data_IF_701198775066
#
_entry.id   IF_701198775066
#
_cell.length_a   1.000
_cell.length_b   1.000
_cell.length_c   1.000
_cell.angle_alpha   90.00
_cell.angle_beta   90.00
_cell.angle_gamma   90.00
#
_symmetry.space_group_name_H-M   'P 1'
#
loop_
_entity.id
_entity.type
_entity.pdbx_description
1 polymer ?
#
# COMPACT_ATOMS: atom_id res chain seq x y z
N UNK A 1 -53.20 -9.61 -83.56
CA UNK A 1 -52.31 -10.36 -82.75
C UNK A 1 -51.28 -9.66 -82.63
N UNK A 2 -51.01 -9.50 -81.42
CA UNK A 2 -49.77 -8.21 -81.14
C UNK A 2 -49.33 -9.26 -79.90
N UNK A 3 -47.66 -9.97 -79.60
CA UNK A 3 -47.02 -10.99 -79.24
C UNK A 3 -46.46 -9.68 -78.00
N UNK A 4 -46.71 -9.68 -77.06
CA UNK A 4 -46.11 -9.21 -75.51
C UNK A 4 -44.79 -9.87 -75.49
N UNK A 5 -43.96 -9.07 -75.23
CA UNK A 5 -41.81 -9.95 -74.93
C UNK A 5 -42.23 -9.01 -73.71
N UNK A 6 -42.43 -9.80 -72.38
CA UNK A 6 -41.39 -9.35 -70.79
C UNK A 6 -40.46 -9.56 -70.81
N UNK A 7 -39.53 -8.31 -70.56
CA UNK A 7 -38.17 -8.50 -70.28
C UNK A 7 -38.22 -8.51 -68.63
N UNK A 8 -37.56 -9.50 -68.60
CA UNK A 8 -37.44 -9.77 -67.14
C UNK A 8 -36.01 -9.25 -66.25
N UNK A 9 -36.14 -8.29 -65.97
CA UNK A 9 -34.83 -7.64 -65.26
C UNK A 9 -34.14 -8.22 -63.80
N UNK A 10 -33.08 -8.98 -64.15
CA UNK A 10 -32.19 -9.63 -62.69
C UNK A 10 -31.13 -8.31 -62.03
N UNK A 11 -31.91 -7.90 -61.17
CA UNK A 11 -30.86 -7.25 -59.87
C UNK A 11 -30.57 -8.38 -59.19
N UNK A 12 -29.20 -8.17 -59.82
CA UNK A 12 -27.86 -8.87 -58.77
C UNK A 12 -27.99 -7.93 -58.00
N UNK A 13 -27.91 -7.98 -56.34
CA UNK A 13 -28.14 -7.48 -55.11
C UNK A 13 -26.37 -8.31 -54.40
N UNK A 14 -25.83 -7.33 -54.60
CA UNK A 14 -24.28 -7.64 -54.33
C UNK A 14 -24.44 -7.29 -52.48
N UNK A 15 -24.41 -8.19 -52.45
CA UNK A 15 -24.28 -8.25 -50.70
C UNK A 15 -22.49 -8.44 -50.29
N UNK A 16 -22.36 -7.00 -49.31
CA UNK A 16 -21.20 -6.92 -49.37
C UNK A 16 -20.82 -7.35 -47.71
N UNK A 17 -20.27 -8.35 -47.40
CA UNK A 17 -20.06 -8.75 -45.99
C UNK A 17 -19.09 -8.37 -45.33
N UNK A 18 -19.60 -7.47 -44.80
CA UNK A 18 -19.12 -6.55 -43.58
C UNK A 18 -18.13 -7.24 -43.16
N UNK A 19 -16.85 -7.81 -43.10
CA UNK A 19 -15.79 -8.72 -42.31
C UNK A 19 -15.95 -7.35 -40.98
N UNK A 20 -16.50 -7.83 -40.02
CA UNK A 20 -16.16 -7.24 -38.47
C UNK A 20 -14.62 -7.47 -38.01
N UNK A 21 -13.90 -6.31 -38.52
CA UNK A 21 -12.35 -6.69 -37.72
C UNK A 21 -12.63 -6.93 -36.10
N UNK A 22 -11.85 -8.09 -35.71
CA UNK A 22 -12.11 -8.16 -34.20
C UNK A 22 -11.32 -7.47 -33.90
N UNK A 23 -11.17 -6.43 -32.32
CA UNK A 23 -10.54 -5.25 -31.65
C UNK A 23 -8.86 -6.19 -31.89
N UNK A 24 -8.00 -5.12 -32.33
CA UNK A 24 -6.84 -5.74 -32.27
C UNK A 24 -6.24 -6.11 -30.48
N UNK A 25 -5.98 -6.97 -30.27
CA UNK A 25 -5.55 -7.37 -29.00
C UNK A 25 -4.42 -6.83 -28.22
N UNK A 26 -4.18 -5.92 -27.09
CA UNK A 26 -3.47 -5.44 -26.81
C UNK A 26 -1.80 -5.73 -27.20
N UNK A 27 -1.26 -4.75 -28.07
CA UNK A 27 0.56 -5.83 -27.72
C UNK A 27 0.30 -5.70 -26.25
N UNK A 28 0.57 -7.46 -26.25
CA UNK A 28 1.83 -7.67 -25.08
C UNK A 28 3.03 -6.98 -25.15
N UNK A 29 3.14 -5.84 -23.99
CA UNK A 29 4.27 -4.83 -24.18
C UNK A 29 5.62 -6.51 -23.51
N UNK A 30 6.19 -6.96 -23.58
CA UNK A 30 7.01 -8.20 -23.33
C UNK A 30 8.13 -7.22 -22.24
N UNK A 31 8.20 -7.21 -21.03
CA UNK A 31 9.15 -6.23 -20.87
C UNK A 31 10.55 -7.40 -21.32
N UNK A 32 11.75 -6.46 -21.35
CA UNK A 32 12.87 -7.19 -21.85
C UNK A 32 13.66 -7.97 -20.38
N UNK A 33 14.28 -9.03 -20.33
CA UNK A 33 14.62 -9.98 -19.15
C UNK A 33 15.36 -8.76 -18.15
N UNK A 34 14.76 -9.14 -17.00
CA UNK A 34 15.52 -7.96 -16.17
C UNK A 34 16.25 -8.82 -15.35
N UNK A 35 17.64 -7.98 -15.24
CA UNK A 35 18.36 -8.82 -14.18
C UNK A 35 19.29 -7.56 -13.50
N UNK A 36 20.33 -7.75 -12.57
CA UNK A 36 21.07 -6.96 -11.83
C UNK A 36 21.61 -5.52 -12.52
N UNK A 37 21.78 -6.18 -13.88
CA UNK A 37 22.32 -4.95 -14.40
C UNK A 37 21.19 -3.48 -14.14
N UNK A 38 20.24 -3.60 -14.23
CA UNK A 38 19.21 -2.46 -14.10
C UNK A 38 18.97 -2.45 -12.89
N UNK A 39 19.50 -2.61 -11.68
CA UNK A 39 19.95 -2.42 -10.12
C UNK A 39 20.22 -1.01 -10.17
N UNK A 40 19.67 0.13 -9.44
CA UNK A 40 19.88 1.38 -9.43
C UNK A 40 20.00 1.62 -8.23
N UNK A 41 20.81 1.83 -7.26
CA UNK A 41 21.16 1.84 -5.35
C UNK A 41 22.02 2.90 -5.84
N UNK A 42 21.58 4.61 -5.79
CA UNK A 42 22.07 5.54 -5.61
C UNK A 42 22.40 5.82 -4.34
N UNK A 43 23.84 6.84 -3.75
CA UNK A 43 23.47 7.12 -2.34
C UNK A 43 21.61 8.04 -2.17
N UNK A 44 22.16 8.05 -0.40
CA UNK A 44 20.90 8.43 -0.24
C UNK A 44 20.82 9.84 -0.52
N UNK A 45 21.72 10.76 -0.37
CA UNK A 45 21.74 12.30 -0.64
C UNK A 45 21.41 12.64 -1.75
N UNK A 46 21.80 11.77 -3.17
CA UNK A 46 21.50 11.80 -4.52
C UNK A 46 20.28 11.51 -4.69
N UNK A 47 19.59 10.21 -4.24
CA UNK A 47 18.48 9.95 -4.29
C UNK A 47 17.79 11.15 -3.56
N UNK A 48 17.28 11.74 -2.61
CA UNK A 48 17.31 12.67 -2.17
C UNK A 48 17.12 13.98 -2.97
N UNK A 49 18.40 14.25 -3.96
CA UNK A 49 18.75 14.98 -4.71
C UNK A 49 17.58 15.06 -6.09
N UNK A 50 17.60 14.21 -6.85
CA UNK A 50 16.94 13.52 -7.64
C UNK A 50 14.92 13.57 -7.36
N UNK A 51 14.68 13.42 -6.22
CA UNK A 51 13.63 13.45 -5.14
C UNK A 51 13.34 15.10 -5.45
N UNK A 52 13.84 15.92 -4.92
CA UNK A 52 13.34 17.42 -4.44
C UNK A 52 13.57 18.15 -5.98
N UNK A 53 14.68 17.96 -6.54
CA UNK A 53 14.66 18.23 -8.45
C UNK A 53 12.87 17.93 -8.89
N UNK A 54 12.33 17.13 -9.17
CA UNK A 54 11.19 16.21 -9.80
C UNK A 54 10.08 16.63 -8.60
N UNK A 55 10.28 16.72 -7.41
CA UNK A 55 8.73 16.87 -6.67
C UNK A 55 7.99 18.22 -7.13
N UNK A 56 8.62 19.61 -7.62
CA UNK A 56 7.51 20.21 -8.44
C UNK A 56 7.15 20.03 -9.57
N UNK A 57 7.74 18.93 -10.48
CA UNK A 57 6.69 18.67 -11.96
C UNK A 57 5.60 18.47 -11.43
N UNK A 58 5.07 18.98 -13.15
CA UNK A 58 3.91 18.58 -13.26
C UNK A 58 3.63 17.00 -13.47
N UNK A 59 2.71 16.07 -12.04
CA UNK A 59 2.47 15.35 -12.42
C UNK A 59 2.40 14.25 -13.83
N UNK A 60 2.15 15.09 -14.93
CA UNK A 60 2.36 14.32 -16.29
C UNK A 60 3.83 14.13 -16.98
N UNK A 61 4.70 15.10 -16.05
CA UNK A 61 6.39 15.27 -16.29
C UNK A 61 7.02 14.84 -15.19
N UNK A 62 6.66 14.23 -14.47
CA UNK A 62 7.35 13.90 -12.89
C UNK A 62 8.17 12.22 -13.50
N UNK A 63 7.80 11.33 -14.41
CA UNK A 63 8.54 10.54 -14.87
C UNK A 63 9.72 10.87 -15.82
N UNK A 64 9.12 11.64 -16.82
CA UNK A 64 10.47 12.21 -17.55
C UNK A 64 11.47 13.01 -16.64
N UNK A 65 11.39 13.59 -15.59
CA UNK A 65 12.35 14.21 -14.84
C UNK A 65 12.74 13.34 -14.16
N UNK A 66 12.46 12.33 -13.67
CA UNK A 66 12.79 11.39 -12.89
C UNK A 66 13.86 10.71 -13.78
N UNK A 67 13.49 10.12 -15.12
CA UNK A 67 14.46 9.11 -15.38
C UNK A 67 15.65 10.20 -15.84
N UNK A 68 15.28 11.41 -16.36
CA UNK A 68 16.55 12.54 -16.92
C UNK A 68 17.73 12.57 -15.34
N UNK A 69 17.16 12.71 -14.53
CA UNK A 69 17.67 12.69 -13.15
C UNK A 69 18.50 11.58 -12.66
N UNK A 70 17.77 10.44 -13.17
CA UNK A 70 18.25 9.15 -12.45
C UNK A 70 19.65 9.21 -13.68
N UNK A 71 19.46 9.20 -14.91
CA UNK A 71 20.86 9.45 -15.95
C UNK A 71 21.81 10.45 -15.19
N UNK A 72 21.24 11.76 -14.99
CA UNK A 72 22.30 12.64 -14.83
C UNK A 72 23.41 11.66 -13.05
N UNK A 73 22.30 11.34 -12.29
CA UNK A 73 22.75 10.39 -11.69
C UNK A 73 23.65 9.09 -11.72
N UNK A 74 24.24 8.50 -12.96
CA UNK A 74 24.56 7.52 -13.06
C UNK A 74 24.26 6.35 -13.31
N UNK A 75 22.48 6.23 -13.34
CA UNK A 75 21.84 5.22 -13.94
C UNK A 75 22.39 4.28 -15.24
N UNK A 76 22.28 3.13 -15.37
CA UNK A 76 22.30 2.24 -16.74
C UNK A 76 21.29 2.58 -17.33
N UNK A 77 21.68 2.02 -18.45
CA UNK A 77 20.51 1.68 -19.72
C UNK A 77 19.69 1.25 -18.89
N UNK A 78 19.84 -0.06 -18.54
CA UNK A 78 19.28 -1.04 -18.32
C UNK A 78 18.16 -0.87 -16.83
N UNK A 79 19.06 0.17 -16.01
CA UNK A 79 17.99 0.58 -15.08
C UNK A 79 17.10 1.25 -15.56
N UNK A 80 17.41 2.50 -16.79
CA UNK A 80 16.34 3.18 -17.15
C UNK A 80 15.48 2.14 -17.80
N UNK A 81 15.56 1.83 -18.79
CA UNK A 81 14.53 1.14 -19.17
C UNK A 81 13.65 0.11 -18.56
N UNK A 82 13.91 -0.60 -17.32
CA UNK A 82 13.53 -0.98 -16.69
C UNK A 82 12.31 0.16 -16.10
N UNK A 83 12.85 1.14 -15.42
CA UNK A 83 11.84 2.47 -14.91
C UNK A 83 11.20 2.32 -15.83
N UNK A 84 11.71 2.61 -17.10
CA UNK A 84 10.22 3.39 -18.34
C UNK A 84 9.24 2.47 -18.28
N UNK A 85 9.48 1.04 -18.47
CA UNK A 85 8.51 0.16 -18.60
C UNK A 85 7.35 0.00 -17.45
N UNK A 86 7.95 0.27 -16.21
CA UNK A 86 6.80 0.30 -15.28
C UNK A 86 5.84 1.65 -15.34
N UNK A 87 6.41 2.41 -15.59
CA UNK A 87 5.64 3.86 -15.37
C UNK A 87 4.26 3.55 -15.34
N UNK A 88 4.00 3.30 -17.00
CA UNK A 88 2.32 3.59 -17.12
C UNK A 88 1.88 2.46 -16.43
N UNK A 89 2.28 1.37 -15.20
CA UNK A 89 1.55 0.51 -14.43
C UNK A 89 1.36 0.62 -12.94
N UNK A 90 2.54 1.49 -12.50
CA UNK A 90 3.01 1.36 -11.17
C UNK A 90 3.14 2.83 -10.72
N UNK A 91 3.50 3.69 -11.85
CA UNK A 91 4.18 4.80 -12.02
C UNK A 91 5.82 4.65 -11.57
N UNK A 92 6.51 6.10 -11.19
CA UNK A 92 7.54 6.41 -10.63
C UNK A 92 8.00 5.26 -9.92
N UNK A 93 9.18 4.54 -10.29
CA UNK A 93 9.49 3.11 -9.68
C UNK A 93 11.47 2.60 -10.29
N UNK A 94 11.91 2.20 -9.41
CA UNK A 94 13.22 1.86 -10.00
C UNK A 94 13.54 0.72 -9.25
N UNK A 95 14.32 -0.26 -9.95
CA UNK A 95 15.08 -1.53 -9.23
C UNK A 95 16.06 -1.41 -7.99
N UNK A 96 15.69 -1.71 -6.97
CA UNK A 96 16.68 -0.87 -5.76
C UNK A 96 17.39 -2.65 -5.68
N UNK A 97 17.20 -3.65 -5.95
CA UNK A 97 17.93 -4.65 -5.68
C UNK A 97 17.21 -6.09 -6.64
N UNK A 98 17.97 -7.01 -7.37
CA UNK A 98 17.82 -8.40 -8.23
C UNK A 98 18.01 -9.37 -7.48
N UNK A 99 16.99 -10.37 -7.79
CA UNK A 99 17.79 -11.82 -7.06
C UNK A 99 17.30 -12.28 -8.15
N UNK A 100 18.52 -13.21 -8.81
CA UNK A 100 18.22 -14.63 -9.57
C UNK A 100 17.85 -15.47 -8.77
N UNK A 101 17.20 -16.41 -9.09
CA UNK A 101 16.83 -17.39 -8.59
C UNK A 101 16.75 -18.72 -9.92
N UNK A 102 16.13 -18.56 -10.34
CA UNK A 102 15.93 -19.84 -11.92
C UNK A 102 15.69 -19.23 -13.06
N UNK A 103 14.15 -19.62 -13.48
CA UNK A 103 13.07 -19.26 -14.76
C UNK A 103 12.67 -17.65 -14.19
N UNK A 104 12.32 -18.00 -12.89
CA UNK A 104 11.52 -16.59 -12.21
C UNK A 104 12.71 -16.22 -11.51
N UNK A 105 12.79 -14.56 -11.25
CA UNK A 105 13.25 -14.02 -10.75
C UNK A 105 12.65 -13.00 -9.84
N UNK A 106 13.14 -12.35 -8.72
CA UNK A 106 12.60 -11.39 -7.79
C UNK A 106 13.26 -10.30 -8.02
N UNK A 107 12.62 -9.07 -8.21
CA UNK A 107 12.76 -7.73 -8.40
C UNK A 107 12.05 -7.24 -7.38
N UNK A 108 13.21 -6.27 -6.28
CA UNK A 108 13.01 -5.44 -4.92
C UNK A 108 12.72 -3.98 -5.74
N UNK A 109 11.57 -3.43 -5.72
CA UNK A 109 11.48 -1.81 -6.24
C UNK A 109 11.43 -0.87 -5.58
N UNK A 110 11.91 0.18 -5.60
CA UNK A 110 11.23 1.30 -4.85
C UNK A 110 10.45 2.69 -5.76
N UNK A 111 9.27 2.98 -4.88
CA UNK A 111 8.59 4.21 -5.57
C UNK A 111 9.51 5.54 -4.84
N UNK A 112 9.48 6.63 -5.93
CA UNK A 112 10.25 7.45 -5.84
C UNK A 112 9.61 8.60 -5.30
N UNK A 113 8.32 8.71 -4.95
CA UNK A 113 7.31 9.97 -4.76
C UNK A 113 6.60 9.62 -4.11
N UNK A 114 6.34 7.96 -3.39
CA UNK A 114 5.46 7.43 -2.52
C UNK A 114 5.44 7.88 -1.24
N UNK A 115 4.50 8.25 -0.10
CA UNK A 115 4.50 8.98 1.29
C UNK A 115 4.68 7.49 1.76
N UNK A 116 4.43 6.17 1.56
CA UNK A 116 3.73 5.26 2.21
C UNK A 116 4.55 3.76 1.18
N UNK A 117 4.34 2.82 1.61
CA UNK A 117 4.48 1.49 0.94
C UNK A 117 5.70 1.89 -0.03
N UNK A 118 6.96 2.74 0.07
CA UNK A 118 7.94 3.17 -1.01
C UNK A 118 8.42 1.43 -1.60
N UNK A 119 8.08 0.34 -0.77
CA UNK A 119 8.64 -0.68 -1.66
C UNK A 119 7.66 -1.98 -1.97
N UNK A 120 8.38 -2.15 -3.03
CA UNK A 120 7.10 -3.64 -3.62
C UNK A 120 8.37 -4.46 -4.19
N UNK A 121 7.66 -6.16 -4.35
CA UNK A 121 8.13 -6.91 -4.70
C UNK A 121 7.33 -7.13 -6.31
N UNK A 122 8.22 -7.46 -6.83
CA UNK A 122 7.91 -8.14 -8.39
C UNK A 122 8.63 -9.38 -8.48
N UNK A 123 7.78 -10.39 -8.93
CA UNK A 123 8.15 -11.63 -9.58
C UNK A 123 8.46 -11.05 -10.98
N UNK A 124 9.40 -11.84 -11.69
CA UNK A 124 10.16 -11.30 -13.11
C UNK A 124 10.41 -11.97 -13.80
N UNK A 125 10.54 -12.00 -14.97
CA UNK A 125 11.44 -12.57 -16.18
C UNK A 125 10.21 -14.62 -15.96
N UNK A 126 9.20 -14.73 -15.45
CA UNK A 126 7.77 -15.65 -15.82
C UNK A 126 6.81 -15.14 -16.37
N UNK A 127 6.23 -15.63 -17.19
CA UNK A 127 4.80 -15.29 -17.95
C UNK A 127 3.56 -15.67 -17.26
N UNK A 128 2.68 -13.95 -17.05
CA UNK A 128 2.84 -12.96 -17.17
C UNK A 128 4.49 -12.22 -16.50
N UNK A 129 4.96 -11.39 -16.91
CA UNK A 129 6.01 -10.40 -16.09
C UNK A 129 5.68 -9.19 -16.57
N UNK A 130 6.03 -8.07 -15.57
CA UNK A 130 5.91 -8.66 -14.17
C UNK A 130 4.22 -9.04 -13.18
N UNK A 131 4.78 -9.74 -12.12
CA UNK A 131 3.82 -9.69 -11.18
C UNK A 131 4.16 -9.15 -9.75
N UNK A 132 3.05 -8.36 -9.38
CA UNK A 132 3.32 -7.80 -8.44
C UNK A 132 2.61 -8.38 -6.62
N UNK A 133 3.60 -9.17 -5.99
CA UNK A 133 2.96 -9.87 -5.18
C UNK A 133 2.21 -9.12 -4.44
N UNK A 134 2.25 -7.76 -4.06
CA UNK A 134 1.44 -7.24 -3.30
C UNK A 134 -0.09 -6.53 -4.33
N UNK A 135 0.04 -7.33 -5.53
CA UNK A 135 -1.75 -6.65 -6.00
C UNK A 135 -2.60 -7.26 -5.52
N UNK A 136 -3.53 -6.80 -5.00
CA UNK A 136 -4.68 -6.56 -4.65
C UNK A 136 -5.48 -8.23 -4.80
N UNK A 137 -5.49 -8.11 -6.09
CA UNK A 137 -5.92 -9.73 -6.59
C UNK A 137 -5.70 -10.64 -6.11
N UNK A 138 -4.41 -11.03 -5.26
CA UNK A 138 -3.83 -12.40 -4.81
C UNK A 138 -3.79 -11.87 -3.62
N UNK A 139 -4.31 -10.87 -2.82
CA UNK A 139 -4.21 -10.43 -1.17
C UNK A 139 -6.06 -10.73 -0.75
N UNK A 140 -6.71 -10.65 -1.96
CA UNK A 140 -7.65 -10.42 -1.66
C UNK A 140 -8.90 -11.20 -1.63
N UNK A 141 -7.99 -12.85 -2.75
CA UNK A 141 -8.76 -13.57 -3.16
C UNK A 141 -9.48 -14.45 -2.33
N UNK A 142 -10.56 -15.43 -2.91
CA UNK A 142 -11.68 -16.31 -2.15
C UNK A 142 -10.92 -17.15 -1.64
N UNK A 143 -9.95 -17.59 -1.75
CA UNK A 143 -9.01 -18.36 -1.08
C UNK A 143 -8.51 -18.28 0.21
N UNK A 144 -8.31 -17.03 0.45
CA UNK A 144 -7.80 -16.69 1.89
C UNK A 144 -9.40 -16.45 2.39
N UNK A 145 -10.10 -16.32 2.21
CA UNK A 145 -11.96 -16.33 2.87
C UNK A 145 -11.97 -17.73 3.20
N UNK A 146 -11.91 -19.15 2.44
CA UNK A 146 -12.19 -20.17 2.55
C UNK A 146 -11.02 -20.68 3.72
N UNK A 147 -9.90 -20.36 4.16
CA UNK A 147 -8.82 -20.73 5.17
C UNK A 147 -9.83 -20.29 6.21
N UNK A 148 -9.77 -22.02 6.90
CA UNK A 148 -10.51 -21.83 8.86
C UNK A 148 -9.61 -20.69 9.87
N UNK A 149 -8.11 -20.59 9.53
CA UNK A 149 -8.24 -19.74 10.21
C UNK A 149 -8.00 -18.35 10.36
N UNK A 150 -8.20 -18.21 8.38
CA UNK A 150 -8.66 -16.40 8.33
C UNK A 150 -10.10 -16.38 8.80
N UNK A 151 -11.17 -17.67 8.55
CA UNK A 151 -12.23 -17.04 8.85
C UNK A 151 -12.37 -17.08 10.64
N UNK A 152 -11.96 -17.79 11.33
CA UNK A 152 -11.72 -17.46 12.81
C UNK A 152 -10.99 -16.14 13.27
N UNK A 153 -10.36 -15.61 12.74
CA UNK A 153 -9.97 -14.16 12.56
C UNK A 153 -11.19 -13.40 12.51
N UNK A 154 -11.48 -13.52 11.27
CA UNK A 154 -12.04 -12.70 10.69
C UNK A 154 -13.53 -12.19 11.39
N UNK A 155 -14.40 -13.17 12.32
CA UNK A 155 -15.43 -13.49 13.02
C UNK A 155 -14.89 -12.50 14.63
N UNK A 156 -13.96 -12.58 14.51
CA UNK A 156 -13.28 -11.72 15.86
C UNK A 156 -13.02 -10.29 15.41
N UNK A 157 -12.53 -9.75 14.59
CA UNK A 157 -11.91 -8.55 13.95
C UNK A 157 -12.92 -8.74 12.36
N UNK A 158 -13.87 -8.34 12.26
CA UNK A 158 -14.59 -7.97 11.61
C UNK A 158 -14.10 -6.69 10.31
N UNK A 159 -12.92 -6.47 10.49
CA UNK A 159 -12.47 -5.27 9.45
C UNK A 159 -11.14 -5.65 9.07
N UNK A 160 -11.11 -7.37 9.14
CA UNK A 160 -9.26 -7.86 9.06
C UNK A 160 -9.26 -7.49 7.84
N UNK A 161 -7.88 -6.95 7.38
CA UNK A 161 -7.09 -6.62 6.26
C UNK A 161 -5.86 -7.10 6.32
N UNK A 162 -5.47 -7.59 4.52
CA UNK A 162 -4.22 -8.20 4.44
C UNK A 162 -3.18 -6.92 4.06
N UNK A 163 -2.02 -7.11 4.57
CA UNK A 163 -1.07 -6.05 4.22
C UNK A 163 0.48 -6.35 3.81
N UNK A 164 0.95 -5.94 2.84
CA UNK A 164 2.54 -6.31 2.63
C UNK A 164 2.91 -6.51 3.84
N UNK A 165 3.62 -7.47 3.99
CA UNK A 165 5.02 -7.73 5.12
C UNK A 165 6.04 -6.63 5.06
N UNK A 166 6.70 -6.36 6.26
CA UNK A 166 8.19 -5.70 5.87
C UNK A 166 8.73 -6.71 5.46
N UNK A 167 8.85 -5.84 3.71
CA UNK A 167 9.70 -5.83 3.04
C UNK A 167 11.50 -5.94 3.09
N UNK A 168 11.69 -5.20 3.58
CA UNK A 168 13.19 -4.69 4.18
C UNK A 168 13.59 -5.37 5.21
N UNK A 169 13.60 -5.82 6.15
CA UNK A 169 13.99 -7.17 6.78
C UNK A 169 15.01 -8.18 6.31
N UNK A 170 15.07 -7.89 5.13
CA UNK A 170 15.68 -9.18 4.43
C UNK A 170 14.88 -10.26 4.14
N UNK A 171 13.83 -10.63 4.87
CA UNK A 171 12.43 -11.24 4.12
C UNK A 171 12.20 -11.16 2.70
N UNK A 172 13.03 -11.94 1.52
CA UNK A 172 13.57 -12.08 0.65
C UNK A 172 12.13 -13.45 0.41
N UNK A 173 11.40 -13.17 -0.09
CA UNK A 173 9.72 -14.52 -0.95
C UNK A 173 11.00 -15.80 -0.82
N UNK A 174 10.83 -16.51 0.44
CA UNK A 174 11.49 -17.96 0.07
C UNK A 174 10.88 -18.36 -0.67
N UNK A 175 11.85 -18.98 -1.92
CA UNK A 175 11.54 -20.10 -2.79
C UNK A 175 12.02 -21.44 -2.63
N UNK A 176 10.58 -22.18 -2.73
CA UNK A 176 11.00 -23.64 -3.00
C UNK A 176 10.65 -24.16 -4.11
N UNK A 177 11.76 -24.70 -4.33
CA UNK A 177 11.43 -25.83 -5.63
C UNK A 177 11.01 -27.14 -5.10
N UNK A 178 10.07 -27.65 -5.91
CA UNK A 178 9.59 -28.57 -5.67
C UNK A 178 10.36 -29.63 -6.81
N UNK A 179 10.90 -30.69 -6.66
CA UNK A 179 11.29 -31.88 -7.75
C UNK A 179 10.87 -32.07 -9.03
N UNK A 180 9.59 -31.91 -8.99
CA UNK A 180 8.99 -32.13 -10.76
C UNK A 180 9.16 -30.55 -11.34
N UNK A 181 10.03 -29.69 -11.21
CA UNK A 181 10.14 -28.51 -12.02
C UNK A 181 9.19 -27.61 -11.65
N UNK A 182 8.68 -27.05 -10.55
CA UNK A 182 7.69 -26.10 -10.43
C UNK A 182 8.82 -24.83 -9.49
N UNK A 183 8.03 -23.74 -9.38
CA UNK A 183 8.84 -22.76 -8.60
C UNK A 183 7.95 -22.13 -8.57
N UNK A 184 7.86 -22.53 -6.65
CA UNK A 184 6.53 -21.01 -5.51
C UNK A 184 7.11 -20.24 -4.65
N UNK A 185 7.16 -19.17 -4.89
CA UNK A 185 7.85 -18.17 -4.16
C UNK A 185 6.55 -18.14 -2.98
N UNK A 186 7.08 -18.27 -1.78
CA UNK A 186 6.28 -17.81 -0.50
C UNK A 186 6.39 -16.83 -0.04
N UNK A 187 5.62 -15.70 -0.03
CA UNK A 187 5.16 -14.28 -0.09
C UNK A 187 4.81 -14.08 2.01
N UNK A 188 4.91 -13.46 2.24
CA UNK A 188 4.11 -13.29 3.73
C UNK A 188 3.83 -11.72 4.36
N UNK A 189 2.15 -12.05 4.54
CA UNK A 189 1.45 -10.75 4.71
C UNK A 189 1.30 -11.00 5.86
N UNK A 190 1.25 -9.55 6.76
CA UNK A 190 0.32 -9.13 7.76
C UNK A 190 -1.19 -9.07 7.81
N UNK A 191 -1.67 -9.77 8.50
CA UNK A 191 -2.94 -9.74 9.00
C UNK A 191 -3.48 -8.74 10.10
N UNK A 192 -4.11 -7.53 9.62
CA UNK A 192 -4.22 -6.03 10.57
C UNK A 192 -5.76 -6.32 10.72
N UNK A 193 -6.00 -5.37 12.34
CA UNK A 193 -7.41 -4.90 12.34
C UNK A 193 -7.94 -3.76 11.98
N UNK A 194 -8.00 -3.68 10.49
CA UNK A 194 -8.63 -2.60 9.56
C UNK A 194 -6.95 -1.61 8.94
N UNK A 195 -6.21 -1.22 9.51
CA UNK A 195 -5.55 -0.46 8.79
C UNK A 195 -4.09 -0.89 9.17
N UNK A 196 -3.00 0.14 8.47
CA UNK A 196 -1.57 -0.15 7.64
C UNK A 196 -0.77 -0.33 9.22
N UNK A 197 -1.86 0.84 9.98
CA UNK A 197 -0.56 1.37 11.22
C UNK A 197 -1.73 0.83 13.12
N UNK A 198 -2.95 -0.43 12.45
CA UNK A 198 -3.02 -1.38 13.50
C UNK A 198 -2.84 -2.36 13.86
N UNK A 199 -3.34 -3.23 14.94
CA UNK A 199 -2.64 -4.06 15.59
C UNK A 199 -1.98 -5.21 14.75
N UNK A 200 -1.14 -6.10 14.44
CA UNK A 200 -0.96 -7.09 13.53
C UNK A 200 -1.48 -8.37 14.48
N UNK A 201 -2.91 -8.87 13.67
CA UNK A 201 -3.52 -9.99 14.40
C UNK A 201 -3.38 -11.42 14.46
N UNK A 202 -2.48 -11.47 13.02
CA UNK A 202 -1.60 -12.70 12.29
C UNK A 202 -0.91 -12.19 11.29
N UNK A 203 -0.74 -13.64 10.75
CA UNK A 203 0.22 -13.29 9.34
C UNK A 203 -0.57 -14.32 8.43
N UNK A 204 -0.15 -14.25 6.82
CA UNK A 204 -0.61 -15.05 5.81
C UNK A 204 0.46 -15.06 4.95
N UNK A 205 0.24 -16.70 4.74
CA UNK A 205 1.30 -16.95 3.58
C UNK A 205 1.02 -17.31 2.31
N UNK A 206 1.31 -16.42 1.01
CA UNK A 206 0.75 -16.55 -0.36
C UNK A 206 1.91 -17.62 -0.80
N UNK A 207 1.89 -18.62 -1.50
CA UNK A 207 2.62 -18.80 -2.87
C UNK A 207 2.05 -18.92 -4.27
N UNK A 208 2.97 -18.06 -4.55
CA UNK A 208 2.76 -17.66 -6.43
C UNK A 208 3.70 -19.26 -6.63
N UNK A 209 2.81 -19.80 -7.67
CA UNK A 209 3.33 -20.97 -7.89
C UNK A 209 3.67 -20.90 -9.66
N UNK A 210 4.51 -21.43 -10.59
CA UNK A 210 4.94 -21.23 -11.71
C UNK A 210 5.55 -22.68 -12.16
N UNK A 211 4.90 -22.78 -13.14
CA UNK A 211 5.63 -24.03 -14.20
C UNK A 211 7.44 -24.54 -14.65
N UNK A 212 7.08 -25.50 -15.34
CA UNK A 212 8.81 -25.62 -15.61
C UNK A 212 9.31 -24.62 -17.15
N UNK A 213 8.29 -23.84 -17.58
CA UNK A 213 8.51 -23.13 -18.58
C UNK A 213 8.59 -21.34 -18.16
N UNK A 214 8.27 -21.29 -16.97
CA UNK A 214 8.23 -20.12 -15.95
C UNK A 214 6.58 -19.32 -16.20
N UNK A 215 5.56 -20.26 -16.72
CA UNK A 215 3.94 -19.40 -16.75
C UNK A 215 3.73 -19.67 -15.34
N UNK A 216 2.77 -18.59 -15.22
CA UNK A 216 2.13 -18.36 -13.63
C UNK A 216 1.30 -19.30 -13.65
N UNK A 217 0.67 -20.12 -12.63
CA UNK A 217 -0.03 -21.46 -12.32
C UNK A 217 -1.47 -20.50 -11.38
N UNK A 218 -0.78 -19.53 -10.50
CA UNK A 218 -1.36 -19.95 -9.41
C UNK A 218 -0.69 -19.24 -8.23
N UNK A 219 -2.07 -18.27 -6.85
CA UNK A 219 -1.23 -17.64 -6.21
C UNK A 219 -1.78 -18.76 -5.13
N UNK A 220 -2.12 -18.95 -4.05
CA UNK A 220 -2.40 -19.97 -3.26
C UNK A 220 -2.08 -19.64 -1.52
N UNK A 221 -2.81 -19.54 -0.71
CA UNK A 221 -2.95 -19.44 0.44
C UNK A 221 -2.03 -20.93 0.92
N UNK A 222 -1.27 -20.51 1.66
CA UNK A 222 -0.25 -21.73 1.71
C UNK A 222 -0.47 -22.15 3.43
N UNK A 223 -0.35 -20.80 4.11
CA UNK A 223 -0.77 -20.73 5.77
C UNK A 223 -1.51 -19.36 5.98
N UNK A 224 -2.29 -19.51 7.53
CA UNK A 224 -2.23 -18.11 8.35
C UNK A 224 -2.64 -18.87 9.11
N UNK A 225 -1.60 -18.02 10.22
CA UNK A 225 -0.80 -18.12 11.80
C UNK A 225 -2.01 -16.63 12.12
N UNK A 226 -2.54 -17.19 13.14
CA UNK A 226 -3.43 -16.30 14.09
C UNK A 226 -1.98 -15.77 15.18
N UNK A 227 -1.87 -14.33 15.34
CA UNK A 227 -1.16 -13.37 16.26
C UNK A 227 -1.25 -14.00 17.52
N UNK A 228 -0.31 -13.87 18.46
CA UNK A 228 -1.00 -14.22 19.90
C UNK A 228 -1.78 -12.85 20.08
N UNK A 229 -3.40 -13.60 20.83
CA UNK A 229 -4.12 -11.88 21.47
C UNK A 229 -3.95 -11.14 21.78
N UNK A 230 -3.35 -9.89 21.24
CA UNK A 230 -3.01 -8.99 22.17
C UNK A 230 -3.50 -9.11 23.77
N UNK A 231 -2.47 -9.30 24.27
CA UNK A 231 -2.28 -9.51 25.72
C UNK A 231 -2.80 -8.68 26.58
N UNK A 232 -4.25 -8.54 27.33
CA UNK A 232 -5.11 -7.60 27.59
C UNK A 232 -4.52 -7.21 28.61
N UNK A 233 -2.70 -6.59 28.94
CA UNK A 233 -1.74 -5.55 29.76
C UNK A 233 -1.12 -5.08 28.85
N UNK A 234 -0.58 -4.76 27.47
CA UNK A 234 0.38 -4.09 27.59
C UNK A 234 -0.44 -3.59 25.94
N UNK A 235 -1.17 -2.59 26.21
CA UNK A 235 -1.76 -1.95 25.26
C UNK A 235 -0.93 -0.62 25.23
N UNK A 236 0.38 -1.00 24.39
CA UNK A 236 0.63 0.46 23.31
C UNK A 236 -0.36 1.39 22.77
N UNK A 237 -0.41 2.13 22.76
CA UNK A 237 -1.40 3.28 22.46
C UNK A 237 -1.50 2.80 20.82
N UNK A 238 -2.65 2.50 20.91
CA UNK A 238 -2.41 1.90 19.10
C UNK A 238 -2.84 3.29 18.56
N UNK A 239 -1.55 3.81 17.75
CA UNK A 239 -1.50 4.89 16.97
C UNK A 239 -2.28 4.88 15.62
N UNK A 240 -3.58 4.76 15.78
CA UNK A 240 -4.48 5.13 14.33
C UNK A 240 -5.73 5.83 14.74
N UNK A 241 -5.23 6.97 14.13
CA UNK A 241 -6.56 7.73 13.99
C UNK A 241 -6.76 7.42 12.54
N UNK A 242 -7.67 7.30 12.76
CA UNK A 242 -9.19 7.52 12.08
C UNK A 242 -9.95 8.49 11.69
N UNK A 243 -10.08 9.22 10.62
CA UNK A 243 -11.47 9.91 10.26
C UNK A 243 -12.74 8.78 10.64
N UNK A 244 -13.07 8.75 12.03
CA UNK A 244 -14.51 8.03 12.34
C UNK A 244 -15.00 9.33 12.62
N UNK A 245 -15.73 9.44 11.46
CA UNK A 245 -17.35 10.30 11.20
C UNK A 245 -18.10 10.28 12.57
N UNK A 246 -17.79 10.46 13.53
CA UNK A 246 -18.90 10.17 14.96
C UNK A 246 -18.72 9.11 15.74
N UNK A 247 -17.98 8.48 16.41
CA UNK A 247 -17.31 7.38 16.51
C UNK A 247 -16.79 7.94 18.08
N UNK A 248 -16.72 7.49 19.53
CA UNK A 248 -16.21 7.58 20.70
C UNK A 248 -15.03 6.37 20.85
N UNK A 249 -13.88 6.66 20.36
CA UNK A 249 -12.66 5.03 21.10
C UNK A 249 -12.75 5.20 22.44
N UNK A 250 -12.72 3.86 22.85
CA UNK A 250 -12.61 3.49 24.75
C UNK A 250 -11.38 3.40 25.22
N UNK A 251 -10.77 3.91 25.90
CA UNK A 251 -8.88 3.76 26.21
C UNK A 251 -9.45 3.40 27.35
N UNK A 252 -8.69 2.08 28.01
CA UNK A 252 -8.54 1.41 29.74
C UNK A 252 -7.07 1.99 30.26
N UNK A 253 -6.90 2.53 31.04
CA UNK A 253 -6.04 2.79 31.77
C UNK A 253 -6.21 2.73 33.16
N UNK A 254 -4.64 2.15 33.86
CA UNK A 254 -4.57 2.29 35.47
C UNK A 254 -4.39 3.67 36.06
N UNK A 255 -4.84 3.92 37.42
CA UNK A 255 -4.65 5.30 37.86
C UNK A 255 -3.57 5.08 38.11
N UNK A 256 -2.63 6.03 37.64
CA UNK A 256 -1.09 6.99 37.86
C UNK A 256 -0.17 5.96 36.90
N UNK A 257 -0.71 5.43 35.45
CA UNK A 257 -0.25 5.42 34.48
C UNK A 257 -0.13 6.34 32.73
N UNK A 258 0.62 6.47 32.13
CA UNK A 258 0.42 7.41 31.36
C UNK A 258 0.03 6.41 30.34
N UNK A 259 -0.42 7.68 29.33
CA UNK A 259 -1.24 6.81 27.57
C UNK A 259 -0.60 7.64 26.61
N UNK A 260 -0.40 7.76 25.60
CA UNK A 260 -0.43 8.45 24.40
C UNK A 260 -1.55 8.51 23.41
N UNK A 261 -2.07 9.39 22.90
CA UNK A 261 -2.90 9.20 21.76
C UNK A 261 -2.05 9.89 20.97
N UNK A 262 -2.24 8.94 19.08
CA UNK A 262 -1.45 9.37 18.05
C UNK A 262 -2.59 10.06 17.18
N UNK A 263 -2.39 11.28 17.03
CA UNK A 263 -3.62 11.58 15.89
C UNK A 263 -2.58 12.18 14.84
N UNK A 264 -3.04 12.10 13.49
CA UNK A 264 -2.46 12.28 12.16
C UNK A 264 -2.49 13.52 12.03
N UNK A 265 -1.24 14.45 11.54
CA UNK A 265 -1.17 15.98 11.52
C UNK A 265 -0.82 16.63 10.17
N UNK A 266 -0.70 17.25 9.80
CA UNK A 266 -0.26 17.64 8.71
C UNK A 266 0.15 19.64 8.89
N UNK A 267 1.39 19.90 9.54
CA UNK A 267 1.59 21.19 9.79
C UNK A 267 1.89 21.90 8.46
N UNK A 268 2.12 21.26 7.54
CA UNK A 268 2.67 22.24 6.31
C UNK A 268 1.51 23.15 5.63
N UNK A 269 -0.31 22.16 5.98
CA UNK A 269 -1.43 22.73 5.31
C UNK A 269 -1.85 24.17 6.71
N UNK A 270 -1.21 24.10 7.78
CA UNK A 270 -0.97 25.13 8.98
C UNK A 270 -2.75 24.38 9.70
N UNK A 271 -2.66 22.93 9.44
CA UNK A 271 -3.64 22.65 10.80
C UNK A 271 -2.98 22.28 11.83
N UNK A 272 -3.39 21.47 12.99
CA UNK A 272 -2.74 21.12 14.39
C UNK A 272 -4.08 20.73 15.20
N UNK A 273 -3.78 19.90 15.77
CA UNK A 273 -5.00 19.27 16.81
C UNK A 273 -4.64 20.41 18.00
N UNK A 274 -5.85 20.05 19.04
CA UNK A 274 -6.36 20.71 20.04
C UNK A 274 -7.39 19.90 20.68
N UNK A 275 -7.00 20.16 22.10
CA UNK A 275 -7.85 19.81 22.96
C UNK A 275 -8.97 21.11 22.63
N UNK A 276 -10.42 20.27 22.75
CA UNK A 276 -11.51 21.03 22.29
C UNK A 276 -12.12 21.70 23.55
N UNK A 277 -11.85 21.17 24.59
CA UNK A 277 -12.09 21.44 26.10
C UNK A 277 -11.01 21.36 26.95
N UNK A 278 -10.81 21.98 28.02
CA UNK A 278 -9.71 21.72 29.64
C UNK A 278 -10.24 20.43 29.92
N UNK A 279 -9.05 19.50 30.45
CA UNK A 279 -8.74 18.46 30.79
C UNK A 279 -9.51 18.80 32.62
N UNK A 280 -10.36 17.92 32.93
CA UNK A 280 -10.51 17.89 34.24
C UNK A 280 -9.34 17.00 34.70
N UNK A 281 -8.53 18.44 35.67
CA UNK A 281 -7.29 17.74 36.21
C UNK A 281 -7.24 16.67 37.78
N UNK A 282 -8.42 16.15 37.92
CA UNK A 282 -8.66 15.37 38.95
C UNK A 282 -8.89 14.01 38.39
N UNK A 283 -9.49 13.73 36.75
CA UNK A 283 -8.96 12.62 36.23
C UNK A 283 -7.63 12.52 35.14
N UNK A 284 -7.57 13.47 34.62
CA UNK A 284 -6.73 13.49 33.65
C UNK A 284 -5.04 14.43 33.58
N UNK A 285 -4.03 14.58 33.50
CA UNK A 285 -3.15 15.68 33.38
C UNK A 285 -2.32 15.43 31.85
N UNK A 286 -2.09 16.24 31.09
CA UNK A 286 -1.75 16.48 29.90
C UNK A 286 0.17 16.38 30.03
N UNK A 287 0.79 15.40 29.61
CA UNK A 287 2.46 15.30 29.89
C UNK A 287 3.06 15.93 29.02
N UNK A 288 2.75 15.91 27.49
CA UNK A 288 3.41 16.49 26.46
C UNK A 288 2.45 16.06 25.48
N UNK A 289 2.77 17.26 24.10
CA UNK A 289 2.39 16.87 22.76
C UNK A 289 3.50 17.29 21.32
N UNK A 290 3.81 16.11 21.11
CA UNK A 290 4.99 16.48 20.18
C UNK A 290 4.72 16.26 18.83
N UNK A 291 5.03 16.55 17.74
CA UNK A 291 5.01 16.93 16.58
C UNK A 291 6.11 16.06 15.89
N UNK A 292 5.93 14.82 15.61
CA UNK A 292 6.90 13.82 14.85
C UNK A 292 6.33 14.38 13.48
N UNK A 293 7.59 14.91 12.99
CA UNK A 293 7.44 14.92 11.21
C UNK A 293 7.99 13.50 10.71
N UNK A 294 7.71 13.69 9.82
CA UNK A 294 8.17 12.19 8.82
C UNK A 294 8.89 12.83 7.43
N UNK A 295 10.18 11.62 8.27
CA UNK A 295 11.51 12.34 7.57
C UNK A 295 11.79 12.60 6.23
N UNK A 296 10.28 12.31 5.51
CA UNK A 296 10.38 11.80 3.89
C UNK A 296 10.99 13.01 3.38
N UNK A 297 11.04 14.61 4.06
CA UNK A 297 11.28 15.84 3.03
C UNK A 297 10.26 16.18 2.11
N UNK A 298 9.41 15.42 2.24
CA UNK A 298 7.81 15.91 1.08
C UNK A 298 7.57 16.82 1.64
N UNK A 299 6.90 17.82 1.03
CA UNK A 299 6.05 18.71 1.70
C UNK A 299 4.38 18.07 1.31
N UNK A 300 3.56 18.13 2.48
CA UNK A 300 2.27 17.50 2.28
C UNK A 300 2.19 15.53 2.77
N UNK A 301 2.78 15.32 3.02
CA UNK A 301 2.67 14.14 3.80
C UNK A 301 2.36 14.08 5.24
N UNK A 302 1.66 13.70 5.57
CA UNK A 302 0.96 13.00 6.93
C UNK A 302 2.06 12.47 8.00
N UNK A 303 2.01 13.52 9.12
CA UNK A 303 2.86 13.67 10.03
C UNK A 303 2.07 13.23 11.48
N UNK A 304 2.88 13.03 12.59
CA UNK A 304 1.92 12.86 13.74
C UNK A 304 2.19 13.62 15.11
N UNK A 305 0.67 13.93 15.85
CA UNK A 305 0.73 14.55 16.91
C UNK A 305 0.64 13.75 17.75
N UNK A 306 1.61 13.52 18.69
CA UNK A 306 1.64 12.56 20.02
C UNK A 306 1.21 12.95 21.45
N UNK A 307 0.11 13.16 21.80
CA UNK A 307 -0.82 13.65 23.09
C UNK A 307 -0.17 12.48 24.25
N UNK A 308 0.14 12.57 25.48
CA UNK A 308 0.90 12.08 26.13
C UNK A 308 0.16 12.28 27.17
N UNK A 309 -0.52 11.59 27.98
CA UNK A 309 -1.47 12.18 29.16
C UNK A 309 -1.19 11.13 30.25
N UNK A 310 -0.91 11.43 32.00
CA UNK A 310 -1.46 10.74 32.99
C UNK A 310 -2.77 10.80 33.38
N UNK A 311 -3.37 9.52 34.07
CA UNK A 311 -4.41 9.27 34.45
C UNK A 311 -4.16 9.55 36.26
N UNK A 312 -4.85 10.25 36.66
CA UNK A 312 -4.95 10.75 38.13
C UNK A 312 -6.05 10.01 38.52
N UNK A 313 -7.41 10.26 38.85
CA UNK A 313 -8.00 9.49 39.47
C UNK A 313 -9.37 8.38 38.64
N UNK A 314 -9.76 7.54 39.45
CA UNK A 314 -10.49 6.16 38.99
C UNK A 314 -11.56 6.76 38.34
N UNK A 315 -12.37 6.24 37.48
CA UNK A 315 -13.77 7.06 36.62
C UNK A 315 -13.30 6.72 35.32
N UNK A 316 -14.51 7.88 34.88
CA UNK A 316 -14.60 8.09 33.00
C UNK A 316 -14.12 9.48 32.94
N UNK A 317 -12.82 9.64 31.87
CA UNK A 317 -12.72 10.59 31.87
C UNK A 317 -13.06 11.09 29.55
N UNK A 318 -13.74 12.26 29.52
CA UNK A 318 -13.69 11.96 28.12
C UNK A 318 -12.44 13.28 27.42
N UNK A 319 -12.09 12.58 26.27
CA UNK A 319 -11.13 13.70 25.53
C UNK A 319 -11.68 13.81 24.62
N UNK A 320 -11.79 15.19 23.82
CA UNK A 320 -11.90 15.24 22.47
C UNK A 320 -11.37 16.59 22.16
N UNK A 321 -10.77 16.00 20.71
CA UNK A 321 -9.72 16.82 19.57
C UNK A 321 -10.70 17.64 18.88
N UNK A 322 -10.30 18.56 18.18
CA UNK A 322 -10.58 19.47 17.17
C UNK A 322 -8.82 19.95 16.40
N UNK A 323 -9.17 19.48 15.24
CA UNK A 323 -8.32 20.00 13.92
C UNK A 323 -8.52 20.99 13.12
N UNK A 324 -7.83 21.99 13.68
CA UNK A 324 -8.22 23.64 13.18
C UNK A 324 -7.03 24.26 12.68
N UNK A 325 -6.94 25.33 12.16
CA UNK A 325 -6.45 26.42 12.10
C UNK A 325 -5.82 27.35 13.25
N UNK A 326 -5.15 26.81 13.98
CA UNK A 326 -4.91 27.84 15.42
C UNK A 326 -4.60 29.58 15.15
N UNK A 327 -4.45 29.84 13.91
CA UNK A 327 -3.94 31.33 13.65
C UNK A 327 -5.40 32.03 13.00
N UNK A 328 -6.54 31.41 12.89
CA UNK A 328 -7.40 31.75 12.26
C UNK A 328 -8.78 32.04 12.97
N UNK A 329 -8.86 33.25 13.82
CA UNK A 329 -10.11 34.05 14.27
C UNK A 329 -11.43 32.96 14.05
N UNK A 330 -11.87 32.32 15.00
CA UNK A 330 -13.33 31.54 15.01
C UNK A 330 -13.26 29.86 13.60
N UNK A 331 -11.97 29.37 14.10
CA UNK A 331 -11.61 28.51 13.25
C UNK A 331 -12.52 27.33 13.47
N UNK A 332 -13.13 26.93 12.65
CA UNK A 332 -14.24 25.86 12.55
C UNK A 332 -13.05 24.50 12.84
N UNK A 333 -12.91 23.52 13.30
CA UNK A 333 -12.43 22.03 13.05
C UNK A 333 -12.82 21.05 12.17
N UNK A 334 -11.93 21.27 11.03
CA UNK A 334 -11.97 20.29 9.93
C UNK A 334 -12.21 19.05 10.51
N UNK A 335 -11.78 18.39 11.08
CA UNK A 335 -11.85 16.85 11.81
C UNK A 335 -11.55 16.94 13.10
N UNK A 336 -12.55 15.55 13.71
CA UNK A 336 -12.78 15.86 15.47
C UNK A 336 -12.26 14.66 15.71
N UNK A 337 -11.48 14.23 17.16
CA UNK A 337 -11.28 12.69 17.24
C UNK A 337 -12.03 12.69 19.01
N UNK A 338 -12.63 12.03 19.05
CA UNK A 338 -13.36 11.69 20.58
C UNK A 338 -12.61 10.39 21.60
N UNK A 339 -12.39 10.29 22.91
CA UNK A 339 -12.29 9.26 23.38
C UNK A 339 -12.82 9.25 24.45
N UNK A 340 -13.43 8.31 25.38
CA UNK A 340 -13.53 7.95 26.22
C UNK A 340 -12.62 7.18 26.95
N UNK A 341 -11.86 7.73 28.37
CA UNK A 341 -10.88 6.89 29.00
C UNK A 341 -11.73 6.47 30.06
N UNK A 342 -11.70 5.09 30.17
CA UNK A 342 -11.82 4.23 31.79
C UNK A 342 -10.68 4.14 32.63
N UNK A 343 -10.48 4.39 33.59
CA UNK A 343 -9.50 4.35 34.27
C UNK A 343 -10.12 4.04 35.69
N UNK A 344 -9.26 2.50 35.90
CA UNK A 344 -9.25 1.62 37.10
C UNK A 344 -8.57 1.86 38.13
#
# INVERSE_FOLDING_TARGET
>A
MIRNRFLLAMLCAASSLAVAQEPAKPAEHTMTRVSSAAVWNPPAEALAAVRQKCAEADPVHIEKCFLNEMKAAGASREAMAFAESLAGTMGVVYLRAFRRVERVDVAYIEYAFRANELEAVLLVNGNPSPIDVDDERFTMDADMRKNAAYATLAERYPHISVWPGDRFDGKLPTVTSTGWGTQTFMVQYSLRDGCHACAEIGTATVGFTFDTDGNFQAARVANVVAGAAPRAAEIAPSSGGFDVAGGVEEIRVLAGKQFSITLTANRTTGYSWRLAAPLDPAMLKQISDEYHATDSGAVGVPSEEVWTFESVGKGTAQLDFEYVRPLEKDAKAVKTAKYSIIIK
#
